data_IF_232282560412
#
_entry.id   IF_232282560412
#
_cell.length_a   1.000
_cell.length_b   1.000
_cell.length_c   1.000
_cell.angle_alpha   90.00
_cell.angle_beta   90.00
_cell.angle_gamma   90.00
#
_symmetry.space_group_name_H-M   'P 1'
#
loop_
_entity.id
_entity.type
_entity.pdbx_description
1 polymer ?
#
# COMPACT_ATOMS: atom_id res chain seq x y z
N UNK A 1 -21.75 -1.30 -22.32
CA UNK A 1 -21.75 -2.41 -22.32
C UNK A 1 -22.14 -2.73 -21.04
N UNK A 2 -23.37 -3.59 -20.76
CA UNK A 2 -23.00 -4.88 -19.50
C UNK A 2 -22.07 -5.83 -19.49
N UNK A 3 -20.96 -5.21 -18.46
CA UNK A 3 -19.52 -6.12 -18.22
C UNK A 3 -20.67 -7.48 -17.46
N UNK A 4 -20.36 -9.18 -18.03
CA UNK A 4 -20.96 -9.63 -17.54
C UNK A 4 -19.73 -11.12 -18.09
N UNK A 5 -18.72 -11.09 -16.96
CA UNK A 5 -17.78 -11.65 -17.42
C UNK A 5 -18.26 -13.07 -16.79
N UNK A 6 -17.99 -14.27 -17.36
CA UNK A 6 -18.07 -15.80 -16.98
C UNK A 6 -16.73 -15.82 -16.08
N UNK A 7 -17.04 -15.69 -15.06
CA UNK A 7 -15.72 -15.61 -14.09
C UNK A 7 -15.42 -17.55 -13.30
N UNK A 8 -16.79 -18.02 -13.88
CA UNK A 8 -16.28 -19.82 -14.24
C UNK A 8 -15.34 -20.24 -14.75
N UNK A 9 -15.40 -19.69 -16.25
CA UNK A 9 -15.06 -20.44 -17.15
C UNK A 9 -13.73 -19.53 -17.78
N UNK A 10 -13.58 -18.06 -18.01
CA UNK A 10 -12.36 -17.05 -17.75
C UNK A 10 -11.39 -17.35 -17.51
N UNK A 11 -10.14 -17.72 -18.50
CA UNK A 11 -9.07 -18.12 -18.33
C UNK A 11 -8.00 -16.71 -18.38
N UNK A 12 -6.95 -16.72 -17.29
CA UNK A 12 -5.94 -14.97 -17.71
C UNK A 12 -5.08 -16.91 -18.31
N UNK A 13 -4.29 -16.15 -19.61
CA UNK A 13 -3.22 -16.79 -20.25
C UNK A 13 -1.95 -15.91 -20.10
N UNK A 14 -0.87 -17.17 -19.73
CA UNK A 14 0.39 -16.78 -19.23
C UNK A 14 1.47 -17.37 -20.03
N UNK A 15 1.10 -18.91 -20.01
CA UNK A 15 2.00 -19.81 -21.33
C UNK A 15 1.45 -20.46 -22.22
N UNK A 16 2.51 -21.07 -22.73
CA UNK A 16 1.79 -22.11 -23.90
C UNK A 16 2.07 -23.68 -23.88
N UNK A 17 1.33 -24.41 -23.78
CA UNK A 17 1.81 -25.93 -23.38
C UNK A 17 2.30 -26.41 -25.06
N UNK A 18 2.69 -27.59 -24.69
CA UNK A 18 2.93 -28.48 -25.91
C UNK A 18 2.48 -29.35 -25.69
N UNK A 19 1.75 -29.72 -24.88
CA UNK A 19 1.19 -31.15 -24.50
C UNK A 19 0.59 -32.27 -25.80
N UNK A 20 0.87 -33.38 -25.67
CA UNK A 20 1.12 -34.40 -26.85
C UNK A 20 1.25 -33.47 -28.57
N UNK A 21 2.39 -33.15 -28.94
CA UNK A 21 2.75 -32.03 -30.09
C UNK A 21 1.35 -31.25 -30.01
N UNK A 22 0.23 -31.09 -29.70
CA UNK A 22 -0.63 -29.64 -29.31
C UNK A 22 0.02 -28.62 -28.90
N UNK A 23 0.27 -27.09 -28.99
CA UNK A 23 0.60 -25.98 -28.93
C UNK A 23 -1.19 -25.40 -28.48
N UNK A 24 -1.06 -25.33 -27.32
CA UNK A 24 -3.05 -24.90 -25.89
C UNK A 24 -2.15 -23.96 -25.54
N UNK A 25 -2.94 -22.64 -25.23
CA UNK A 25 -3.03 -21.53 -24.55
C UNK A 25 -3.01 -22.08 -23.10
N UNK A 26 -1.98 -21.75 -22.49
CA UNK A 26 -2.31 -22.32 -20.83
C UNK A 26 -1.93 -20.77 -20.22
N UNK A 27 -3.18 -21.19 -19.00
CA UNK A 27 -3.47 -19.87 -18.05
C UNK A 27 -4.21 -20.33 -16.60
N UNK A 28 -4.81 -19.75 -16.19
CA UNK A 28 -5.31 -20.30 -14.74
C UNK A 28 -6.98 -19.26 -14.59
N UNK A 29 -7.70 -20.04 -13.71
CA UNK A 29 -9.10 -19.52 -14.32
C UNK A 29 -9.09 -18.37 -13.12
N UNK A 30 -9.87 -17.34 -13.59
CA UNK A 30 -10.54 -16.36 -12.49
C UNK A 30 -10.51 -16.48 -11.36
N UNK A 31 -11.85 -17.50 -11.07
CA UNK A 31 -12.42 -18.09 -9.81
C UNK A 31 -10.62 -18.89 -8.71
N UNK A 32 -9.74 -19.23 -10.00
CA UNK A 32 -9.04 -20.13 -8.76
C UNK A 32 -8.03 -18.74 -8.49
N UNK A 33 -7.85 -17.74 -9.29
CA UNK A 33 -7.22 -16.81 -9.15
C UNK A 33 -7.41 -16.04 -7.95
N UNK A 34 -8.81 -15.89 -7.42
CA UNK A 34 -9.63 -15.32 -5.88
C UNK A 34 -8.66 -16.32 -5.08
N UNK A 35 -8.05 -17.24 -5.09
CA UNK A 35 -7.01 -17.79 -3.81
C UNK A 35 -5.88 -17.65 -4.15
N UNK A 36 -5.26 -16.25 -5.19
CA UNK A 36 -4.14 -15.59 -4.92
C UNK A 36 -3.12 -16.72 -5.56
N UNK A 37 -2.12 -15.98 -6.15
CA UNK A 37 -0.95 -16.87 -7.09
C UNK A 37 0.61 -16.21 -6.25
N UNK A 38 1.19 -17.19 -6.04
CA UNK A 38 2.10 -17.25 -5.34
C UNK A 38 3.72 -18.00 -6.72
N UNK A 39 4.14 -16.95 -6.76
CA UNK A 39 5.06 -17.12 -8.03
C UNK A 39 6.10 -16.70 -7.58
N UNK A 40 7.36 -18.04 -7.44
CA UNK A 40 8.92 -18.23 -7.09
C UNK A 40 10.10 -18.43 -8.27
N UNK A 41 11.14 -17.08 -8.47
CA UNK A 41 11.95 -18.10 -9.11
C UNK A 41 13.01 -16.83 -8.67
N UNK A 42 14.49 -17.36 -9.07
CA UNK A 42 15.70 -16.41 -8.92
C UNK A 42 15.83 -15.43 -10.01
N UNK A 43 16.37 -14.49 -9.85
CA UNK A 43 17.11 -13.63 -11.17
C UNK A 43 16.76 -14.14 -12.57
N UNK A 44 16.16 -13.23 -13.78
CA UNK A 44 16.88 -14.03 -14.90
C UNK A 44 15.43 -14.98 -14.97
N UNK A 45 15.31 -15.53 -14.04
CA UNK A 45 13.74 -17.09 -14.61
C UNK A 45 12.68 -16.46 -14.99
N UNK A 46 12.38 -15.08 -15.58
CA UNK A 46 11.44 -14.63 -16.64
C UNK A 46 9.69 -14.32 -15.31
N UNK A 47 10.48 -14.15 -14.13
CA UNK A 47 9.53 -13.65 -13.21
C UNK A 47 8.32 -12.44 -13.74
N UNK A 48 9.44 -11.46 -14.18
CA UNK A 48 8.85 -9.99 -14.64
C UNK A 48 7.94 -10.47 -15.95
N UNK A 49 8.17 -11.34 -16.70
CA UNK A 49 7.92 -11.74 -18.08
C UNK A 49 6.51 -12.19 -18.02
N UNK A 50 6.57 -13.32 -17.11
CA UNK A 50 5.16 -14.06 -16.35
C UNK A 50 4.59 -12.67 -15.60
N UNK A 51 4.91 -11.95 -15.28
CA UNK A 51 3.95 -11.20 -14.35
C UNK A 51 3.29 -10.18 -15.38
N UNK A 52 3.77 -9.56 -16.52
CA UNK A 52 3.67 -8.85 -17.27
C UNK A 52 2.82 -9.42 -18.16
N UNK A 53 3.04 -10.84 -18.74
CA UNK A 53 1.80 -11.44 -19.42
C UNK A 53 0.41 -11.26 -18.56
N UNK A 54 0.61 -12.04 -16.89
CA UNK A 54 -0.53 -11.72 -16.66
C UNK A 54 -1.42 -10.65 -16.60
N UNK A 55 -0.40 -9.27 -16.04
CA UNK A 55 -1.47 -8.22 -15.91
C UNK A 55 -1.79 -7.52 -17.24
N UNK A 56 -0.98 -7.62 -18.49
CA UNK A 56 -1.80 -7.56 -19.57
C UNK A 56 -3.18 -8.05 -19.95
N UNK A 57 -2.80 -9.01 -20.19
CA UNK A 57 -3.63 -10.65 -19.82
C UNK A 57 -5.17 -9.71 -19.19
N UNK A 58 -5.06 -9.43 -18.07
CA UNK A 58 -6.14 -8.57 -17.24
C UNK A 58 -6.74 -7.53 -17.85
N UNK A 59 -5.47 -6.57 -18.09
CA UNK A 59 -5.89 -5.02 -18.89
C UNK A 59 -7.01 -5.74 -19.91
N UNK A 60 -6.53 -6.10 -20.94
CA UNK A 60 -6.99 -6.73 -22.10
C UNK A 60 -8.59 -7.28 -22.39
N UNK A 61 -8.65 -8.19 -21.30
CA UNK A 61 -10.19 -8.64 -20.49
C UNK A 61 -10.58 -7.67 -20.21
N UNK A 62 -10.56 -6.50 -19.49
CA UNK A 62 -11.01 -5.53 -19.42
C UNK A 62 -11.29 -5.04 -17.74
N UNK A 63 -10.18 -6.29 -16.88
CA UNK A 63 -10.29 -5.92 -15.57
C UNK A 63 -9.74 -5.08 -15.12
N UNK A 64 -10.17 -4.52 -13.76
CA UNK A 64 -9.28 -3.55 -12.60
C UNK A 64 -7.99 -4.06 -12.36
N UNK A 65 -6.81 -3.52 -12.56
CA UNK A 65 -5.43 -4.55 -12.05
C UNK A 65 -4.58 -3.18 -11.67
N UNK A 66 -4.03 -3.66 -10.17
CA UNK A 66 -2.57 -2.95 -9.76
C UNK A 66 -1.41 -3.47 -10.00
N UNK A 67 -0.34 -2.90 -9.90
CA UNK A 67 1.10 -3.03 -10.53
C UNK A 67 1.94 -2.63 -9.94
N UNK A 68 2.74 -3.02 -8.55
CA UNK A 68 3.46 -2.39 -7.84
C UNK A 68 5.15 -3.05 -8.24
N UNK A 69 5.86 -2.03 -8.30
CA UNK A 69 7.26 -2.03 -9.00
C UNK A 69 8.52 -1.72 -8.54
N UNK A 70 9.20 -2.34 -7.84
CA UNK A 70 10.37 -1.69 -6.97
C UNK A 70 11.46 -1.04 -7.85
N UNK A 71 11.23 -1.89 -9.05
CA UNK A 71 12.79 -1.69 -9.78
C UNK A 71 12.49 -0.06 -11.06
N UNK A 72 11.04 -0.32 -11.65
CA UNK A 72 10.39 0.31 -12.68
C UNK A 72 10.16 0.89 -13.93
N UNK A 73 11.75 -0.46 -14.71
CA UNK A 73 11.26 -1.13 -15.86
C UNK A 73 10.08 -1.52 -16.31
N UNK A 74 9.32 -2.53 -15.52
CA UNK A 74 8.23 -3.37 -15.75
C UNK A 74 7.34 -2.38 -15.78
N UNK A 75 7.01 -1.22 -14.88
CA UNK A 75 5.87 -0.08 -14.82
C UNK A 75 6.00 0.35 -16.21
N UNK A 76 7.10 0.94 -16.48
CA UNK A 76 7.28 1.92 -17.62
C UNK A 76 6.81 1.16 -18.87
N UNK A 77 7.65 0.01 -19.11
CA UNK A 77 7.19 -1.32 -20.03
C UNK A 77 5.73 -1.69 -20.36
N UNK A 78 5.00 -1.55 -19.02
CA UNK A 78 3.57 -1.27 -19.23
C UNK A 78 2.44 -0.69 -19.93
N UNK A 79 2.97 0.77 -19.12
CA UNK A 79 2.08 1.81 -20.40
C UNK A 79 2.22 1.82 -21.43
N UNK A 80 3.29 1.13 -22.23
CA UNK A 80 3.34 1.54 -23.49
C UNK A 80 2.71 0.38 -24.43
N UNK A 81 2.46 -0.80 -23.70
CA UNK A 81 1.17 -1.93 -23.93
C UNK A 81 -0.28 -1.72 -23.70
N UNK A 82 -0.34 -0.70 -22.92
CA UNK A 82 -1.83 -0.13 -21.82
C UNK A 82 -2.38 -0.22 -24.03
N UNK A 83 -3.59 -0.74 -24.36
CA UNK A 83 -4.62 -0.38 -24.88
C UNK A 83 -5.33 0.84 -24.74
N UNK A 84 -5.29 1.51 -26.47
CA UNK A 84 -6.71 2.74 -26.43
C UNK A 84 -7.41 3.03 -25.79
N UNK A 85 -8.50 2.18 -25.82
CA UNK A 85 -9.34 2.05 -24.85
C UNK A 85 -9.24 2.39 -23.96
N UNK A 86 -8.71 1.86 -22.68
CA UNK A 86 -8.08 2.20 -21.39
C UNK A 86 -7.48 2.50 -21.27
N UNK A 87 -6.78 3.60 -21.93
CA UNK A 87 -5.69 4.97 -21.92
C UNK A 87 -6.36 5.76 -20.53
N UNK A 88 -7.26 6.21 -20.69
CA UNK A 88 -8.31 7.35 -19.69
C UNK A 88 -8.73 6.40 -18.11
N UNK A 89 -8.26 5.24 -18.36
CA UNK A 89 -8.32 4.07 -16.69
C UNK A 89 -7.22 4.09 -16.08
N UNK A 90 -6.05 5.03 -16.56
CA UNK A 90 -4.39 4.81 -15.82
C UNK A 90 -4.63 5.73 -14.96
N UNK A 91 -4.08 5.18 -13.84
CA UNK A 91 -3.56 6.02 -12.68
C UNK A 91 -2.25 5.23 -12.85
N UNK A 92 -1.31 6.35 -12.93
CA UNK A 92 0.64 6.19 -12.75
C UNK A 92 1.20 7.08 -11.42
N UNK A 93 1.37 6.22 -10.93
CA UNK A 93 1.62 6.85 -9.71
C UNK A 93 3.73 6.67 -9.61
N UNK A 94 4.29 7.66 -9.70
CA UNK A 94 5.33 8.04 -9.90
C UNK A 94 5.64 8.81 -9.11
N UNK A 95 6.84 8.74 -7.57
CA UNK A 95 7.05 9.40 -6.67
C UNK A 95 8.30 10.42 -7.18
N UNK A 96 9.02 9.65 -8.54
CA UNK A 96 10.39 10.23 -9.05
C UNK A 96 10.02 11.76 -9.71
N UNK A 97 8.80 11.68 -9.98
CA UNK A 97 8.26 12.80 -10.74
C UNK A 97 7.89 14.01 -10.10
N UNK A 98 9.04 14.98 -9.95
CA UNK A 98 8.82 15.94 -9.39
C UNK A 98 8.04 17.67 -9.79
N UNK A 99 7.77 17.20 -11.28
CA UNK A 99 6.78 18.10 -11.77
C UNK A 99 5.38 18.43 -11.79
N UNK A 100 5.37 16.71 -11.61
CA UNK A 100 3.70 16.52 -11.45
C UNK A 100 3.59 15.66 -10.40
N UNK A 101 3.56 16.29 -8.79
CA UNK A 101 4.29 15.03 -7.92
C UNK A 101 2.24 14.49 -7.52
N UNK A 102 1.92 12.88 -7.64
CA UNK A 102 0.80 12.32 -7.12
C UNK A 102 0.70 12.62 -5.72
N UNK A 103 -0.23 13.28 -5.24
CA UNK A 103 -0.89 13.67 -3.60
C UNK A 103 -1.19 11.92 -3.03
N UNK A 104 -0.50 11.42 -1.86
CA UNK A 104 -0.74 10.39 -1.24
C UNK A 104 -1.16 10.70 -0.07
N UNK A 105 -2.01 11.12 0.77
CA UNK A 105 -1.99 10.59 2.63
C UNK A 105 -2.87 9.55 2.93
N UNK A 106 -2.38 8.90 3.65
CA UNK A 106 -3.20 7.97 4.55
C UNK A 106 -3.71 8.33 5.50
N UNK A 107 -3.55 9.37 5.87
CA UNK A 107 -4.14 10.35 7.24
C UNK A 107 -5.83 10.98 6.86
N UNK A 108 -6.18 10.80 4.89
CA UNK A 108 -6.95 11.72 4.16
C UNK A 108 -8.40 10.85 5.46
N UNK A 109 -9.21 11.93 5.76
CA UNK A 109 -10.59 11.63 5.63
C UNK A 109 -10.68 9.94 6.37
N UNK A 110 -10.48 9.04 7.15
CA UNK A 110 -10.62 7.93 7.24
C UNK A 110 -11.84 7.73 8.28
N UNK A 111 -13.05 6.72 7.38
CA UNK A 111 -13.59 6.64 8.92
C UNK A 111 -13.58 6.15 10.26
N UNK A 112 -14.57 6.76 11.01
CA UNK A 112 -14.17 6.66 12.34
C UNK A 112 -13.64 4.70 13.31
N UNK A 113 -14.63 4.27 12.47
CA UNK A 113 -14.35 2.47 12.32
C UNK A 113 -13.12 2.13 11.75
N UNK A 114 -12.11 3.03 10.89
CA UNK A 114 -11.42 2.20 10.01
C UNK A 114 -9.82 2.99 10.42
N UNK A 115 -9.98 3.54 11.83
CA UNK A 115 -8.84 4.68 12.05
C UNK A 115 -7.55 3.76 12.82
N UNK A 116 -8.18 2.60 13.43
CA UNK A 116 -7.30 1.88 14.30
C UNK A 116 -6.63 1.22 13.45
N UNK A 117 -7.38 0.60 12.08
CA UNK A 117 -6.61 -0.05 10.84
C UNK A 117 -5.92 0.48 10.38
N UNK A 118 -5.73 2.16 10.01
CA UNK A 118 -4.91 2.91 9.32
C UNK A 118 -3.87 2.93 10.35
N UNK A 119 -4.01 3.14 11.64
CA UNK A 119 -2.69 3.18 12.45
C UNK A 119 -1.76 1.88 12.50
N UNK A 120 -2.64 1.12 12.61
CA UNK A 120 -2.03 -0.28 13.06
C UNK A 120 -1.43 -1.02 12.13
N UNK A 121 -1.73 -0.50 10.39
CA UNK A 121 -1.23 -0.59 9.21
C UNK A 121 -0.17 0.12 9.16
N UNK A 122 0.50 1.71 9.77
CA UNK A 122 1.27 2.23 9.64
C UNK A 122 2.42 1.85 10.64
N UNK A 123 2.12 1.23 11.68
CA UNK A 123 2.93 0.80 12.66
C UNK A 123 3.72 -0.11 11.71
N UNK A 124 2.75 -1.21 11.29
CA UNK A 124 3.91 -2.61 10.79
C UNK A 124 4.81 -1.80 9.48
N UNK A 125 4.05 -1.29 8.67
CA UNK A 125 5.22 -0.44 7.93
C UNK A 125 6.61 0.19 8.52
N UNK A 126 5.99 0.85 9.82
CA UNK A 126 7.59 1.49 10.62
C UNK A 126 7.89 0.42 10.99
N UNK A 127 7.73 -0.58 11.73
CA UNK A 127 8.59 -2.08 12.51
C UNK A 127 8.88 -2.65 11.34
N UNK A 128 8.78 -3.06 10.28
CA UNK A 128 9.67 -3.77 9.06
C UNK A 128 10.65 -2.69 8.84
N UNK A 129 10.22 -1.27 8.56
CA UNK A 129 11.55 0.14 8.02
C UNK A 129 12.49 -0.13 8.66
N UNK A 130 12.19 0.15 10.42
CA UNK A 130 13.13 0.25 11.41
C UNK A 130 13.47 -1.14 11.72
N UNK A 131 13.25 -2.07 11.53
CA UNK A 131 13.66 -3.68 11.56
C UNK A 131 14.74 -3.65 12.71
N UNK A 132 15.04 -4.00 13.89
CA UNK A 132 16.34 -3.84 14.32
C UNK A 132 17.17 -2.68 15.55
N UNK A 133 15.79 -1.63 15.15
CA UNK A 133 16.15 -0.23 15.90
C UNK A 133 14.41 0.06 16.23
N UNK A 134 13.79 -0.58 15.94
CA UNK A 134 12.24 -0.29 16.76
C UNK A 134 12.06 -0.79 18.02
N UNK A 135 11.63 -0.04 18.91
CA UNK A 135 11.29 -0.21 20.28
C UNK A 135 9.74 -0.08 20.77
N UNK A 136 9.74 -0.97 21.68
CA UNK A 136 8.20 -0.48 22.49
C UNK A 136 7.65 0.91 23.08
N UNK A 137 8.86 1.48 23.27
CA UNK A 137 8.26 3.07 24.04
C UNK A 137 8.40 4.19 22.36
N UNK A 138 9.06 3.63 21.77
CA UNK A 138 8.70 4.60 19.83
C UNK A 138 7.62 3.86 19.22
N UNK A 139 7.22 2.58 19.51
CA UNK A 139 5.75 2.44 19.31
C UNK A 139 4.76 2.45 19.70
N UNK A 140 4.95 3.13 21.50
CA UNK A 140 3.61 3.60 21.90
C UNK A 140 3.31 5.14 21.60
N UNK A 141 4.65 5.82 21.63
CA UNK A 141 4.59 6.97 21.60
C UNK A 141 3.68 7.37 19.93
N UNK A 142 4.85 6.72 19.17
CA UNK A 142 3.93 6.86 17.57
C UNK A 142 2.72 6.52 17.35
N UNK A 143 2.38 5.25 17.66
CA UNK A 143 1.02 5.05 17.72
C UNK A 143 -0.01 5.73 18.37
N UNK A 144 0.18 6.25 19.53
CA UNK A 144 -0.59 7.50 20.06
C UNK A 144 -0.68 8.71 19.22
N UNK A 145 0.54 9.13 18.71
CA UNK A 145 0.68 10.33 18.10
C UNK A 145 -0.09 10.15 16.05
N UNK A 146 -0.17 9.08 15.85
CA UNK A 146 -1.02 8.74 14.64
C UNK A 146 -2.27 8.63 14.70
N UNK A 147 -2.87 8.23 16.00
CA UNK A 147 -4.05 8.69 16.31
C UNK A 147 -4.36 9.22 16.42
N UNK A 148 -4.19 10.44 17.65
CA UNK A 148 -4.16 11.62 17.34
C UNK A 148 -4.62 12.17 16.38
N UNK A 149 -3.57 12.29 15.48
CA UNK A 149 -3.60 12.98 14.15
C UNK A 149 -4.75 12.57 13.19
N UNK A 150 -5.16 11.42 13.48
CA UNK A 150 -6.45 10.58 12.82
C UNK A 150 -7.72 11.56 13.09
N UNK A 151 -7.21 12.10 14.27
CA UNK A 151 -8.65 12.47 15.45
C UNK A 151 -8.75 13.62 14.87
N UNK A 152 -7.84 14.30 13.77
CA UNK A 152 -7.90 15.90 13.34
C UNK A 152 -8.00 16.42 11.97
N UNK A 153 -9.02 16.64 11.41
CA UNK A 153 -8.87 16.75 9.87
C UNK A 153 -7.69 17.35 9.41
N UNK A 154 -7.38 17.56 7.98
CA UNK A 154 -6.41 17.71 7.54
C UNK A 154 -4.72 17.84 7.95
N UNK A 155 -4.64 16.50 8.39
CA UNK A 155 -3.20 16.07 8.83
C UNK A 155 -2.30 15.61 7.86
N UNK A 156 -1.06 15.52 8.22
CA UNK A 156 -0.27 14.75 7.40
C UNK A 156 0.68 13.83 8.33
N UNK A 157 1.95 13.42 7.36
CA UNK A 157 2.82 13.18 8.33
C UNK A 157 3.78 13.77 9.03
N UNK A 158 3.74 15.14 8.03
CA UNK A 158 4.44 16.12 8.51
C UNK A 158 3.49 16.45 10.44
N UNK A 159 2.61 16.66 10.34
CA UNK A 159 2.22 16.25 12.29
C UNK A 159 2.83 15.71 12.62
N UNK A 160 3.30 14.21 12.18
CA UNK A 160 4.24 13.34 13.24
C UNK A 160 5.09 14.09 14.22
N UNK A 161 6.15 15.02 13.36
CA UNK A 161 7.02 15.93 13.97
C UNK A 161 6.55 16.59 14.64
N UNK A 162 5.55 17.75 14.39
CA UNK A 162 5.02 19.08 14.83
C UNK A 162 4.61 18.57 16.19
N UNK A 163 3.76 17.31 16.33
CA UNK A 163 3.19 16.56 17.58
C UNK A 163 4.50 16.84 18.48
N UNK A 164 5.78 16.27 18.26
CA UNK A 164 7.11 16.52 19.49
C UNK A 164 7.29 17.74 19.60
N UNK A 165 7.50 18.44 18.80
CA UNK A 165 8.32 20.22 19.19
C UNK A 165 7.66 21.11 18.95
N UNK A 166 6.25 21.24 18.42
CA UNK A 166 5.44 22.15 18.65
C UNK A 166 4.44 22.43 19.24
N UNK A 167 4.35 22.73 20.40
CA UNK A 167 3.91 22.62 21.77
C UNK A 167 2.08 23.69 21.41
N UNK A 168 2.20 24.87 20.80
CA UNK A 168 1.00 25.28 20.48
C UNK A 168 -0.13 24.44 19.30
N UNK A 169 0.54 23.90 18.07
CA UNK A 169 0.15 22.76 17.65
C UNK A 169 -0.45 21.53 17.98
N UNK A 170 0.43 20.87 18.95
CA UNK A 170 0.05 20.03 19.70
C UNK A 170 -1.18 20.24 20.32
N UNK A 171 -1.26 21.30 21.11
CA UNK A 171 -2.57 21.80 22.17
C UNK A 171 -3.72 21.65 21.03
N UNK A 172 -3.64 22.28 19.76
CA UNK A 172 -4.85 22.32 18.75
C UNK A 172 -4.79 20.77 18.34
N UNK A 173 -4.04 19.77 18.41
CA UNK A 173 -4.98 18.64 17.76
C UNK A 173 -5.34 17.69 18.68
N UNK A 174 -4.91 18.31 20.21
CA UNK A 174 -5.28 17.55 21.46
C UNK A 174 -6.74 17.84 22.00
N UNK A 175 -7.09 19.12 21.47
CA UNK A 175 -8.54 19.30 21.40
C UNK A 175 -9.79 18.59 20.96
N UNK A 176 -9.42 17.70 20.32
CA UNK A 176 -10.07 17.38 18.95
C UNK A 176 -9.55 15.38 18.88
N UNK A 177 -9.28 15.26 19.66
CA UNK A 177 -9.05 13.87 20.63
C UNK A 177 -10.22 13.32 20.75
N UNK A 178 -11.23 12.31 20.62
CA UNK A 178 -11.88 11.41 20.59
C UNK A 178 -12.05 10.37 21.85
N UNK A 179 -10.85 9.47 21.15
CA UNK A 179 -10.45 8.54 22.57
C UNK A 179 -9.68 8.89 23.81
N UNK A 180 -10.69 8.66 25.18
CA UNK A 180 -10.28 8.98 26.26
C UNK A 180 -8.81 8.87 26.67
N UNK A 181 -8.19 7.63 26.14
CA UNK A 181 -7.57 6.66 26.63
C UNK A 181 -6.36 7.46 25.76
N UNK A 182 -6.25 7.72 24.30
CA UNK A 182 -4.86 8.67 23.41
C UNK A 182 -5.11 10.02 23.90
N UNK A 183 -6.02 10.56 24.71
CA UNK A 183 -5.92 12.30 25.28
C UNK A 183 -5.52 11.92 26.56
N UNK A 184 -5.82 11.60 27.31
CA UNK A 184 -5.01 11.00 28.83
C UNK A 184 -3.21 10.81 28.49
N UNK A 185 -2.86 10.01 27.58
CA UNK A 185 -1.37 10.20 27.31
C UNK A 185 -0.92 11.55 27.11
N UNK A 186 -1.57 12.13 26.29
CA UNK A 186 -1.06 13.46 25.86
C UNK A 186 -1.38 14.43 27.15
N UNK A 187 -2.24 14.92 28.02
CA UNK A 187 -2.75 15.61 28.69
C UNK A 187 -2.10 15.46 30.29
N UNK A 188 -1.88 14.10 30.28
CA UNK A 188 -1.56 13.86 32.13
C UNK A 188 -0.12 13.53 31.60
N UNK A 189 0.40 11.96 30.39
CA UNK A 189 1.33 10.93 30.72
C UNK A 189 2.23 11.95 30.21
N UNK A 190 2.41 12.36 29.22
CA UNK A 190 3.13 13.30 27.99
C UNK A 190 3.92 13.82 29.22
N UNK A 191 2.22 15.02 29.39
CA UNK A 191 2.74 16.39 29.92
C UNK A 191 3.61 16.37 31.49
N UNK A 192 3.27 15.39 31.89
CA UNK A 192 4.64 14.82 33.18
C UNK A 192 5.39 14.60 33.57
N UNK A 193 6.47 14.60 31.90
CA UNK A 193 7.54 14.47 31.32
C UNK A 193 8.08 15.37 31.71
N UNK A 194 9.65 15.53 31.82
CA UNK A 194 10.28 17.00 31.99
C UNK A 194 10.75 16.41 30.86
N UNK A 195 10.90 18.31 30.36
CA UNK A 195 11.24 18.79 28.66
C UNK A 195 12.48 17.64 28.56
N UNK A 196 13.66 17.34 29.60
CA UNK A 196 14.75 16.11 29.01
C UNK A 196 14.45 15.25 28.80
N UNK A 197 13.15 14.34 29.10
CA UNK A 197 13.13 13.39 29.07
C UNK A 197 11.96 12.93 27.89
N UNK A 198 11.23 14.42 27.45
CA UNK A 198 10.43 14.16 26.06
C UNK A 198 11.54 14.33 25.06
N UNK A 199 12.44 15.21 25.19
CA UNK A 199 13.19 15.69 23.55
C UNK A 199 14.16 13.56 23.76
N UNK A 200 14.47 13.55 24.85
CA UNK A 200 15.13 11.58 24.74
C UNK A 200 14.21 10.80 24.34
N UNK A 201 12.88 10.81 24.51
CA UNK A 201 11.85 10.08 24.54
C UNK A 201 11.48 10.61 22.86
N UNK A 202 11.65 11.57 22.24
CA UNK A 202 11.22 11.22 20.72
C UNK A 202 11.83 11.97 19.94
N UNK A 203 13.11 11.80 19.91
CA UNK A 203 14.20 12.21 19.07
C UNK A 203 14.43 10.83 18.05
N UNK A 204 14.19 9.79 18.71
CA UNK A 204 14.54 8.82 18.21
C UNK A 204 13.62 8.79 16.37
N UNK A 205 12.04 8.94 17.20
CA UNK A 205 11.20 9.36 16.15
C UNK A 205 11.47 10.37 15.41
N UNK A 206 11.55 11.55 15.66
CA UNK A 206 11.52 12.57 14.83
C UNK A 206 13.25 12.31 13.71
N UNK A 207 13.99 11.75 14.31
CA UNK A 207 14.87 11.65 13.27
C UNK A 207 14.83 10.63 12.52
N UNK A 208 13.80 9.48 12.26
CA UNK A 208 13.62 8.69 11.20
C UNK A 208 12.35 8.85 10.36
N UNK A 209 11.12 9.93 11.25
CA UNK A 209 10.29 10.99 10.40
C UNK A 209 10.83 11.88 9.69
N UNK A 210 12.07 12.56 10.45
CA UNK A 210 12.67 13.55 9.81
C UNK A 210 13.24 13.22 8.15
N UNK A 211 13.86 11.65 8.79
CA UNK A 211 14.61 11.62 7.11
C UNK A 211 13.92 10.80 5.88
N UNK A 212 12.41 10.64 6.27
CA UNK A 212 11.66 10.28 4.98
C UNK A 212 11.12 11.53 4.66
N UNK A 213 10.74 13.25 5.34
CA UNK A 213 10.31 13.71 5.23
C UNK A 213 11.44 14.81 4.76
N UNK A 214 12.64 14.67 4.89
CA UNK A 214 13.58 15.56 4.23
C UNK A 214 13.82 15.30 2.42
N UNK A 215 13.26 14.42 2.27
CA UNK A 215 13.39 13.60 0.94
C UNK A 215 12.16 14.34 -0.06
N UNK A 216 12.78 15.04 -0.92
CA UNK A 216 11.45 16.12 -1.55
C UNK A 216 10.72 14.90 -2.06
N UNK A 217 11.04 13.93 -2.86
CA UNK A 217 10.35 12.90 -3.56
C UNK A 217 9.07 12.24 -2.04
N UNK A 218 9.47 11.82 -1.16
CA UNK A 218 8.34 11.66 0.02
C UNK A 218 7.58 12.63 0.03
N UNK A 219 8.41 13.71 0.96
CA UNK A 219 7.23 14.58 0.86
C UNK A 219 6.44 15.52 0.19
N UNK A 220 6.65 15.40 -1.20
CA UNK A 220 5.72 15.99 -2.36
C UNK A 220 4.50 15.34 -2.34
N UNK A 221 4.58 13.63 -2.04
CA UNK A 221 3.64 12.82 -1.81
C UNK A 221 3.04 12.85 -0.64
N UNK A 222 3.39 12.77 0.29
CA UNK A 222 2.99 12.64 1.84
C UNK A 222 2.38 13.70 2.43
N UNK A 223 3.17 15.31 2.04
CA UNK A 223 2.52 16.21 2.91
C UNK A 223 1.75 16.96 2.31
N UNK A 224 0.45 15.96 1.32
CA UNK A 224 -0.33 17.04 0.39
C UNK A 224 -1.61 16.45 1.55
N UNK A 225 -2.53 17.46 1.92
CA UNK A 225 -3.76 17.65 3.02
C UNK A 225 -4.38 16.84 2.25
N UNK A 226 -5.12 16.73 0.78
CA UNK A 226 -5.77 15.84 0.09
C UNK A 226 -4.68 14.60 -0.87
N UNK A 227 -5.16 13.55 -1.22
CA UNK A 227 -5.03 12.56 -2.12
C UNK A 227 -5.29 13.02 -3.36
N UNK A 228 -4.41 13.11 -4.51
CA UNK A 228 -4.65 12.90 -5.66
C UNK A 228 -5.33 11.49 -6.54
N UNK A 229 -5.22 10.24 -6.04
CA UNK A 229 -5.49 9.36 -5.94
C UNK A 229 -6.45 8.75 -5.03
N UNK A 230 -7.71 7.71 -5.14
CA UNK A 230 -8.87 7.79 -4.56
C UNK A 230 -8.79 5.62 -4.93
N UNK A 231 -8.02 5.72 -3.85
CA UNK A 231 -8.13 3.62 -4.31
C UNK A 231 -9.29 3.00 -4.56
N UNK A 232 -10.43 3.39 -3.53
CA UNK A 232 -11.56 2.59 -3.23
C UNK A 232 -12.32 2.86 -4.75
N UNK A 233 -12.23 4.55 -5.60
CA UNK A 233 -12.74 4.62 -6.54
C UNK A 233 -12.12 3.63 -8.02
N UNK A 234 -10.73 3.59 -8.04
CA UNK A 234 -9.68 2.80 -8.59
C UNK A 234 -10.24 1.31 -8.85
N UNK A 235 -10.41 0.92 -7.61
CA UNK A 235 -10.91 -0.42 -7.23
C UNK A 235 -12.24 -1.32 -7.95
N UNK A 236 -13.44 0.09 -7.62
CA UNK A 236 -14.66 0.00 -8.09
C UNK A 236 -14.96 0.51 -9.48
N UNK A 237 -14.06 1.01 -10.07
CA UNK A 237 -14.31 1.46 -11.32
C UNK A 237 -13.37 0.74 -12.48
N UNK A 238 -12.72 -0.92 -11.66
CA UNK A 238 -12.22 -1.61 -12.33
C UNK A 238 -10.82 -0.44 -13.35
N UNK A 239 -10.09 0.11 -12.56
CA UNK A 239 -9.30 1.03 -13.29
C UNK A 239 -7.67 0.48 -13.26
N UNK A 240 -6.93 1.21 -14.10
CA UNK A 240 -5.31 0.61 -14.27
C UNK A 240 -4.57 1.15 -12.90
N UNK A 241 -4.22 0.83 -12.39
CA UNK A 241 -3.31 1.42 -10.90
C UNK A 241 -1.78 0.71 -11.44
N UNK A 242 -0.58 1.51 -11.73
CA UNK A 242 0.79 1.73 -12.20
C UNK A 242 1.44 2.41 -11.04
N UNK A 243 2.34 1.73 -9.99
CA UNK A 243 2.31 1.82 -9.20
C UNK A 243 4.42 1.64 -9.29
N UNK A 244 5.06 3.02 -10.05
CA UNK A 244 6.47 2.76 -10.09
C UNK A 244 7.08 3.43 -9.11
N UNK A 245 8.11 2.67 -8.23
CA UNK A 245 8.58 2.37 -6.63
C UNK A 245 10.34 2.44 -6.89
N UNK A 246 10.98 2.90 -8.62
CA UNK A 246 11.75 2.50 -8.94
C UNK A 246 13.31 3.07 -7.54
N UNK A 247 13.67 1.96 -6.66
CA UNK A 247 14.21 2.18 -5.47
C UNK A 247 15.79 2.84 -6.22
N UNK A 248 16.09 2.39 -7.68
CA UNK A 248 17.56 3.70 -8.33
C UNK A 248 17.01 5.08 -8.23
N UNK A 249 16.10 5.35 -8.40
CA UNK A 249 15.38 6.98 -8.59
C UNK A 249 15.17 7.78 -7.16
N UNK A 250 14.24 6.91 -6.14
CA UNK A 250 13.92 7.23 -4.96
C UNK A 250 14.76 6.77 -3.62
N UNK A 251 15.47 5.91 -4.09
CA UNK A 251 16.22 5.29 -2.59
C UNK A 251 14.92 4.36 -1.78
N UNK A 252 16.09 3.03 -1.61
CA UNK A 252 15.20 1.86 -0.89
C UNK A 252 14.64 1.73 -0.01
N UNK A 253 14.56 2.57 1.24
CA UNK A 253 14.10 3.03 1.95
C UNK A 253 13.02 3.45 1.82
N UNK A 254 12.77 4.83 1.14
CA UNK A 254 11.50 5.53 0.37
C UNK A 254 10.73 4.71 -0.52
N UNK A 255 11.69 4.05 -1.14
CA UNK A 255 10.25 2.57 -1.96
C UNK A 255 9.64 1.84 -1.16
N UNK A 256 10.68 0.93 -0.17
CA UNK A 256 9.80 0.78 1.20
C UNK A 256 8.81 1.45 1.95
N UNK A 257 9.22 2.20 2.17
CA UNK A 257 7.79 3.48 2.95
C UNK A 257 6.98 3.30 1.67
N UNK A 258 6.70 3.95 0.57
CA UNK A 258 5.52 4.14 -0.04
C UNK A 258 5.22 3.56 -0.61
N UNK A 259 5.95 1.96 -0.68
CA UNK A 259 4.97 0.79 -1.27
C UNK A 259 4.35 -0.19 0.25
N UNK A 260 5.07 0.08 1.23
CA UNK A 260 4.24 -0.16 2.47
C UNK A 260 3.06 0.57 2.22
N UNK A 261 3.29 1.78 2.61
CA UNK A 261 1.79 2.87 2.85
C UNK A 261 0.84 2.56 1.71
N UNK A 262 1.05 2.50 0.45
CA UNK A 262 0.22 2.09 -0.58
C UNK A 262 -0.63 0.74 -0.30
N UNK A 263 0.23 -0.20 -0.67
CA UNK A 263 -0.05 -1.60 -0.33
C UNK A 263 -0.95 -1.52 1.04
N UNK A 264 -0.72 -0.94 2.37
CA UNK A 264 -1.47 -0.98 3.45
C UNK A 264 -3.04 -0.17 2.73
N UNK A 265 -3.17 1.17 2.07
CA UNK A 265 -4.37 1.80 1.45
C UNK A 265 -5.06 0.98 0.48
N UNK A 266 -4.36 -0.09 -0.56
CA UNK A 266 -4.85 -0.89 -1.27
C UNK A 266 -6.17 -1.91 -0.62
N UNK A 267 -5.13 -2.58 0.67
CA UNK A 267 -5.75 -3.81 1.32
C UNK A 267 -7.24 -2.77 1.89
N UNK A 268 -7.04 -1.24 3.09
CA UNK A 268 -7.85 -0.60 3.54
C UNK A 268 -9.18 -0.44 2.60
N UNK A 269 -9.01 -0.25 1.34
CA UNK A 269 -9.81 0.52 0.43
C UNK A 269 -10.67 -1.18 0.06
N UNK A 270 -10.10 -2.15 -0.10
CA UNK A 270 -10.20 -3.61 -0.49
C UNK A 270 -11.83 -3.91 0.76
N UNK A 271 -11.18 -3.78 2.05
CA UNK A 271 -12.00 -4.04 3.32
C UNK A 271 -13.23 -3.01 3.20
N UNK A 272 -13.08 -1.98 2.90
CA UNK A 272 -14.34 -0.83 2.94
C UNK A 272 -15.38 -1.49 2.21
N UNK A 273 -15.25 -2.46 1.16
CA UNK A 273 -16.16 -2.99 0.28
C UNK A 273 -16.90 -4.04 0.77
N UNK A 274 -16.67 -4.25 2.21
CA UNK A 274 -17.74 -4.86 3.21
C UNK A 274 -18.85 -4.36 2.93
N UNK A 275 -19.12 -3.00 2.68
CA UNK A 275 -20.20 -1.70 2.22
C UNK A 275 -21.15 -2.61 0.84
N UNK A 276 -20.59 -2.75 -0.02
CA UNK A 276 -21.52 -3.51 -1.18
C UNK A 276 -21.48 -5.22 -1.01
N UNK A 277 -22.69 -5.56 -1.61
CA UNK A 277 -23.05 -6.93 -1.65
C UNK A 277 -21.71 -8.00 -2.34
N UNK A 278 -21.22 -8.94 -1.66
CA UNK A 278 -20.21 -9.59 -2.26
C UNK A 278 -20.56 -9.91 -3.85
N UNK A 279 -21.42 -10.27 -4.38
CA UNK A 279 -22.01 -10.84 -5.88
C UNK A 279 -21.97 -9.54 -6.72
N UNK A 280 -22.03 -8.46 -6.24
CA UNK A 280 -21.66 -6.96 -6.86
C UNK A 280 -20.48 -6.67 -7.25
N UNK A 281 -19.45 -7.05 -5.94
CA UNK A 281 -17.67 -6.38 -5.88
C UNK A 281 -17.03 -7.10 -7.01
N UNK A 282 -16.64 -6.30 -8.16
CA UNK A 282 -16.13 -6.40 -8.98
C UNK A 282 -14.49 -7.26 -8.58
N UNK A 283 -13.67 -7.65 -9.16
CA UNK A 283 -12.55 -8.86 -8.52
C UNK A 283 -11.71 -7.20 -9.30
N UNK A 284 -10.77 -7.44 -8.15
CA UNK A 284 -9.07 -6.65 -8.27
C UNK A 284 -7.92 -7.21 -8.19
N UNK A 285 -7.26 -7.24 -9.28
CA UNK A 285 -6.19 -8.26 -9.31
C UNK A 285 -4.60 -6.85 -8.76
N UNK A 286 -4.22 -7.19 -7.70
CA UNK A 286 -2.91 -6.94 -7.38
C UNK A 286 -1.82 -7.45 -7.67
N UNK A 287 -0.75 -6.83 -8.27
CA UNK A 287 0.34 -7.71 -8.58
C UNK A 287 1.36 -7.27 -7.45
N UNK A 288 2.26 -7.65 -7.20
CA UNK A 288 3.72 -7.01 -6.40
C UNK A 288 4.61 -7.70 -6.95
N UNK A 289 5.67 -7.39 -7.60
CA UNK A 289 7.00 -7.70 -7.85
C UNK A 289 7.92 -7.67 -6.68
N UNK A 290 8.56 -8.88 -6.70
CA UNK A 290 9.64 -8.77 -5.18
C UNK A 290 8.62 -8.20 -3.84
N UNK A 291 7.69 -8.92 -3.55
CA UNK A 291 6.87 -8.80 -2.75
C UNK A 291 7.21 -8.23 -0.81
N UNK A 292 8.53 -8.94 -0.91
CA UNK A 292 9.33 -9.20 0.43
C UNK A 292 9.30 -7.88 0.88
N UNK A 293 10.06 -6.80 0.35
CA UNK A 293 10.36 -5.80 0.58
C UNK A 293 9.04 -4.97 1.09
N UNK A 294 8.41 -5.24 0.69
CA UNK A 294 6.35 -4.55 1.99
C UNK A 294 6.00 -5.86 2.04
N UNK A 295 6.34 -7.15 2.42
CA UNK A 295 5.55 -8.02 3.71
C UNK A 295 5.57 -7.19 4.63
N UNK A 296 4.23 -6.76 5.37
CA UNK A 296 3.82 -6.62 7.02
C UNK A 296 3.33 -7.61 7.53
N UNK A 297 3.59 -7.83 8.55
CA UNK A 297 2.35 -9.20 9.16
C UNK A 297 1.05 -8.76 9.37
N UNK A 298 0.61 -8.07 9.36
CA UNK A 298 -0.99 -7.75 8.82
C UNK A 298 -1.22 -7.95 7.32
N UNK A 299 -0.35 -8.19 6.78
CA UNK A 299 -0.52 -8.91 5.24
C UNK A 299 -0.83 -10.30 5.72
N UNK A 300 -0.32 -11.18 5.90
CA UNK A 300 -0.57 -12.35 5.97
C UNK A 300 -2.10 -12.75 6.98
N UNK A 301 -2.65 -12.14 7.45
CA UNK A 301 -4.05 -11.66 8.17
C UNK A 301 -5.36 -11.53 6.34
N UNK A 302 -4.66 -10.92 6.06
CA UNK A 302 -5.13 -9.78 4.68
C UNK A 302 -5.04 -11.22 3.89
N UNK A 303 -4.03 -11.92 3.51
CA UNK A 303 -4.40 -12.93 2.83
C UNK A 303 -5.44 -14.45 3.22
N UNK A 304 -5.67 -14.32 3.54
CA UNK A 304 -6.81 -15.58 4.55
C UNK A 304 -8.20 -14.59 4.45
N UNK A 305 -8.30 -13.13 4.52
CA UNK A 305 -9.83 -12.96 4.13
C UNK A 305 -9.68 -12.05 2.66
N UNK A 306 -9.02 -11.72 1.91
CA UNK A 306 -8.75 -11.19 0.76
C UNK A 306 -9.83 -11.36 0.05
N UNK A 307 -10.66 -12.69 -0.07
CA UNK A 307 -11.26 -13.08 -1.00
C UNK A 307 -12.60 -12.46 -0.52
N UNK A 308 -12.67 -12.10 0.34
CA UNK A 308 -14.35 -11.69 0.70
C UNK A 308 -14.45 -10.46 -0.12
N UNK A 309 -13.34 -9.11 0.26
CA UNK A 309 -13.22 -8.40 -0.67
C UNK A 309 -12.85 -8.50 -2.68
N UNK A 310 -12.70 -9.75 -2.75
CA UNK A 310 -12.50 -9.91 -4.12
C UNK A 310 -11.88 -8.97 -4.50
N UNK A 311 -10.11 -9.27 -3.94
CA UNK A 311 -8.84 -8.58 -4.20
C UNK A 311 -8.10 -9.74 -4.32
N UNK A 312 -7.73 -10.09 -5.58
CA UNK A 312 -7.38 -10.95 -6.12
C UNK A 312 -5.26 -10.39 -5.98
N UNK A 313 -4.74 -11.32 -5.08
CA UNK A 313 -3.07 -11.50 -4.89
C UNK A 313 -2.02 -12.19 -5.77
N UNK A 314 -1.24 -11.39 -6.57
CA UNK A 314 -0.33 -12.20 -7.24
C UNK A 314 1.18 -11.61 -6.79
N UNK A 315 1.84 -12.42 -5.80
CA UNK A 315 2.80 -12.31 -5.37
C UNK A 315 4.11 -13.04 -5.74
N UNK A 316 5.10 -12.37 -6.44
CA UNK A 316 6.58 -12.44 -6.94
C UNK A 316 7.76 -12.36 -5.73
N UNK A 317 8.53 -13.58 -5.39
CA UNK A 317 9.78 -14.01 -4.61
C UNK A 317 10.44 -14.38 -5.86
N UNK A 318 11.98 -14.21 -4.66
CA UNK A 318 13.16 -14.35 -5.30
C UNK A 318 13.48 -16.01 -4.70
N UNK A 319 12.98 -16.09 -3.13
CA UNK A 319 13.18 -17.19 -2.36
C UNK A 319 12.13 -17.34 -1.50
N UNK A 320 12.16 -18.55 -0.97
CA UNK A 320 11.18 -18.51 0.20
C UNK A 320 11.74 -17.64 1.51
N UNK A 321 12.78 -18.21 1.95
CA UNK A 321 13.76 -17.42 3.00
C UNK A 321 13.79 -16.07 3.47
N UNK A 322 13.23 -15.31 2.54
CA UNK A 322 13.06 -14.25 2.60
C UNK A 322 11.58 -13.34 3.14
N UNK A 323 11.03 -14.53 3.46
CA UNK A 323 9.44 -14.01 4.58
C UNK A 323 9.42 -14.84 5.72
N UNK A 324 9.39 -14.04 6.35
CA UNK A 324 9.42 -14.06 8.13
C UNK A 324 8.05 -14.93 7.87
N UNK A 325 8.39 -16.16 9.11
CA UNK A 325 7.49 -17.42 9.72
C UNK A 325 5.97 -16.73 9.43
N UNK A 326 5.47 -15.74 10.11
CA UNK A 326 3.95 -15.40 10.05
C UNK A 326 3.31 -15.12 8.86
N UNK A 327 4.14 -14.91 7.82
CA UNK A 327 3.94 -14.38 6.17
C UNK A 327 3.75 -15.29 5.27
#
# INVERSE_FOLDING_TARGET
MSYNHDHENEVTYFAMTNFRNSMTKFGIKTDDRRRHMYVIGKTGMGKSVLLENLVLSDIYAGHGACFVDPHGDTAEKLIDYIPSWRRKDVVYFNPADLDFPVGFNILEAVGERHKHLVASGMMGVFAKIWEGMWSSRMEYILNNTILALLDSPGQTLLGINRMMSDEPFRKEIVKNIKDPVVRQFWVVEFASWSEKYQTEATAAIQNKIGQFLSAAVVRNVVAQVKSSINVRDIMDQEKIFIINLSKGRIGEDNSRLLGGLLITKIQLSAMERVDTPEHLRKDYYLYVDEFQNFAVESFANILSEARKYRLCLTMAHQYIAQLTEPV
#
